data_IF_356490131256
#
_entry.id   IF_356490131256
#
_cell.length_a   1.000
_cell.length_b   1.000
_cell.length_c   1.000
_cell.angle_alpha   90.00
_cell.angle_beta   90.00
_cell.angle_gamma   90.00
#
_symmetry.space_group_name_H-M   'P 1'
#
loop_
_entity.id
_entity.type
_entity.pdbx_description
1 polymer ?
#
# COMPACT_ATOMS: atom_id res chain seq x y z
N UNK A 1 61.11 -56.21 -29.31
CA UNK A 1 60.04 -56.39 -30.53
C UNK A 1 60.10 -55.56 -31.09
N UNK A 2 59.69 -55.92 -32.52
CA UNK A 2 60.19 -55.60 -33.85
C UNK A 2 58.69 -55.33 -34.38
N UNK A 3 58.40 -54.50 -35.23
CA UNK A 3 57.93 -54.48 -36.68
C UNK A 3 57.34 -53.08 -37.03
N UNK A 4 57.84 -52.61 -38.27
CA UNK A 4 57.18 -51.57 -39.08
C UNK A 4 55.98 -52.54 -40.48
N UNK A 5 55.27 -51.68 -40.63
CA UNK A 5 54.54 -51.79 -42.11
C UNK A 5 53.03 -50.92 -41.90
N UNK A 6 53.31 -49.82 -42.94
CA UNK A 6 52.52 -49.85 -44.43
C UNK A 6 51.49 -49.59 -44.62
N UNK A 7 51.03 -49.01 -45.74
CA UNK A 7 49.58 -48.94 -46.47
C UNK A 7 49.14 -47.71 -46.16
N UNK A 8 49.04 -46.04 -46.99
CA UNK A 8 48.99 -45.86 -48.00
C UNK A 8 47.71 -45.96 -48.90
N UNK A 9 47.26 -45.03 -49.63
CA UNK A 9 46.55 -44.57 -51.25
C UNK A 9 45.24 -43.12 -50.10
N UNK A 10 45.10 -42.48 -51.03
CA UNK A 10 45.55 -41.67 -52.34
C UNK A 10 44.98 -40.59 -52.22
N UNK A 11 45.47 -39.50 -52.45
CA UNK A 11 45.26 -38.30 -53.82
C UNK A 11 43.71 -37.90 -53.37
N UNK A 12 43.72 -36.33 -53.88
CA UNK A 12 43.81 -35.59 -54.98
C UNK A 12 44.10 -34.00 -54.60
N UNK A 13 44.98 -34.00 -55.60
CA UNK A 13 45.00 -32.21 -56.00
C UNK A 13 44.39 -31.32 -56.07
N UNK A 14 44.14 -29.84 -56.01
CA UNK A 14 45.39 -28.83 -57.00
C UNK A 14 45.16 -27.67 -56.20
N UNK A 15 46.18 -27.09 -56.06
CA UNK A 15 46.55 -25.85 -56.63
C UNK A 15 45.60 -24.59 -56.51
N UNK A 16 46.07 -23.39 -56.37
CA UNK A 16 47.08 -22.87 -56.35
C UNK A 16 47.07 -21.42 -55.72
N UNK A 17 47.98 -20.92 -55.01
CA UNK A 17 48.88 -19.35 -55.32
C UNK A 17 47.89 -18.26 -54.94
N UNK A 18 48.53 -17.67 -54.12
CA UNK A 18 48.56 -16.03 -53.83
C UNK A 18 47.61 -15.15 -53.28
N UNK A 19 47.57 -14.37 -52.42
CA UNK A 19 48.45 -13.10 -52.13
C UNK A 19 48.06 -12.52 -50.97
N UNK A 20 48.65 -11.93 -50.13
CA UNK A 20 48.70 -10.99 -49.06
C UNK A 20 47.91 -9.68 -49.62
N UNK A 21 46.97 -8.88 -49.07
CA UNK A 21 46.45 -7.97 -48.03
C UNK A 21 45.68 -7.53 -47.21
N UNK A 22 46.53 -6.65 -46.43
CA UNK A 22 45.79 -6.30 -45.34
C UNK A 22 44.39 -6.58 -44.30
N UNK A 23 44.93 -6.54 -42.66
CA UNK A 23 44.96 -5.09 -42.40
C UNK A 23 43.23 -5.06 -41.53
N UNK A 24 43.62 -5.26 -40.39
CA UNK A 24 41.91 -4.82 -39.29
C UNK A 24 40.95 -4.73 -39.54
N UNK A 25 40.66 -6.17 -38.56
CA UNK A 25 39.25 -6.53 -38.34
C UNK A 25 39.19 -6.10 -36.99
N UNK A 26 39.20 -4.67 -37.19
CA UNK A 26 38.45 -4.20 -35.20
C UNK A 26 37.28 -4.97 -34.70
N UNK A 27 37.91 -5.83 -33.89
CA UNK A 27 37.03 -6.60 -33.01
C UNK A 27 35.81 -5.67 -32.56
N UNK A 28 34.30 -5.74 -33.07
CA UNK A 28 33.19 -5.33 -32.85
C UNK A 28 32.83 -6.31 -31.20
N UNK A 29 34.07 -5.53 -30.33
CA UNK A 29 33.77 -5.92 -28.75
C UNK A 29 32.11 -5.72 -28.15
N UNK A 30 31.10 -6.30 -28.42
CA UNK A 30 30.13 -6.89 -27.90
C UNK A 30 29.95 -5.61 -26.00
N UNK A 31 29.13 -5.03 -26.84
CA UNK A 31 28.80 -3.80 -25.44
C UNK A 31 27.49 -3.52 -25.52
N UNK A 32 26.53 -4.60 -24.87
CA UNK A 32 25.08 -4.79 -24.71
C UNK A 32 25.16 -5.63 -23.60
N UNK A 33 25.32 -5.52 -22.61
CA UNK A 33 24.71 -6.01 -21.14
C UNK A 33 25.28 -4.75 -19.70
N UNK A 34 24.29 -4.19 -19.87
CA UNK A 34 24.46 -2.68 -18.70
C UNK A 34 23.45 -1.86 -18.70
N UNK A 35 22.02 -2.42 -18.85
CA UNK A 35 20.40 -1.61 -19.14
C UNK A 35 19.33 -2.47 -18.29
N UNK A 36 19.88 -3.57 -17.72
CA UNK A 36 18.72 -3.56 -17.00
C UNK A 36 18.65 -4.12 -15.06
N UNK A 37 18.57 -2.52 -15.08
CA UNK A 37 18.52 -2.66 -13.62
C UNK A 37 17.97 -1.00 -13.76
N UNK A 38 16.99 -0.93 -12.74
CA UNK A 38 15.82 0.41 -12.37
C UNK A 38 15.32 1.18 -13.06
N UNK A 39 14.59 0.02 -13.53
CA UNK A 39 12.71 0.04 -13.54
C UNK A 39 11.54 -0.24 -12.96
N UNK A 40 12.32 -0.81 -11.93
CA UNK A 40 11.01 -1.47 -11.09
C UNK A 40 10.78 -0.79 -9.60
N UNK A 41 10.69 0.23 -9.64
CA UNK A 41 10.17 1.22 -8.48
C UNK A 41 8.91 0.70 -7.99
N UNK A 42 9.17 -0.44 -7.41
CA UNK A 42 8.18 -0.92 -6.10
C UNK A 42 7.60 0.35 -5.24
N UNK A 43 6.77 1.03 -5.75
CA UNK A 43 6.48 1.95 -4.77
C UNK A 43 6.25 1.80 -3.38
N UNK A 44 7.49 1.37 -2.37
CA UNK A 44 7.02 0.65 -1.15
C UNK A 44 6.36 1.86 -0.70
N UNK A 45 5.21 1.32 0.43
CA UNK A 45 4.33 1.98 1.15
C UNK A 45 5.50 2.29 2.37
N UNK A 46 5.75 3.50 2.74
CA UNK A 46 6.17 3.83 3.77
C UNK A 46 5.64 3.52 5.43
N UNK A 47 4.78 3.25 5.19
CA UNK A 47 3.88 2.51 6.41
C UNK A 47 3.73 0.87 6.99
N UNK A 48 4.48 0.31 6.31
CA UNK A 48 4.52 -1.11 5.94
C UNK A 48 5.75 -1.22 7.48
N UNK A 49 6.64 -0.41 7.67
CA UNK A 49 7.68 -0.37 8.31
C UNK A 49 7.35 0.77 9.40
N UNK A 50 8.33 0.67 10.32
CA UNK A 50 8.40 1.47 11.18
C UNK A 50 8.87 2.38 10.52
N UNK A 51 8.48 3.95 11.17
CA UNK A 51 8.67 5.17 10.75
C UNK A 51 10.59 5.44 10.98
N UNK A 52 11.17 6.21 9.60
CA UNK A 52 12.76 6.10 9.41
C UNK A 52 13.05 7.08 10.27
N UNK A 53 11.87 8.54 10.36
CA UNK A 53 12.15 9.76 10.62
C UNK A 53 11.94 9.90 12.10
N UNK A 54 11.30 9.08 12.88
CA UNK A 54 10.87 9.71 14.32
C UNK A 54 10.31 7.94 15.04
N UNK A 55 9.83 8.38 16.00
CA UNK A 55 8.84 6.94 17.13
C UNK A 55 7.81 6.72 15.71
N UNK A 56 7.15 5.87 15.91
CA UNK A 56 5.84 4.63 15.55
C UNK A 56 4.99 4.72 16.89
N UNK A 57 3.95 4.33 16.02
CA UNK A 57 2.71 3.66 16.77
C UNK A 57 2.02 3.07 15.75
N UNK A 58 1.58 2.01 15.94
CA UNK A 58 0.87 0.99 15.59
C UNK A 58 -0.41 1.66 14.70
N UNK A 59 -1.42 1.20 13.92
CA UNK A 59 -2.98 1.43 13.78
C UNK A 59 -3.44 0.67 12.64
N UNK A 60 -4.59 0.04 13.33
CA UNK A 60 -5.38 -0.92 12.65
C UNK A 60 -6.47 0.15 12.43
N UNK A 61 -6.61 -0.15 10.40
CA UNK A 61 -7.75 0.20 10.22
C UNK A 61 -8.83 -0.54 9.53
N UNK A 62 -9.79 -0.85 10.09
CA UNK A 62 -10.99 -1.07 9.98
C UNK A 62 -12.51 -0.52 9.41
N UNK A 63 -12.90 -1.31 8.94
CA UNK A 63 -14.13 -1.18 8.00
C UNK A 63 -15.07 -1.93 8.29
N UNK A 64 -16.91 -1.74 8.15
CA UNK A 64 -17.82 -3.18 7.97
C UNK A 64 -17.94 -3.85 6.80
N UNK A 65 -17.96 -4.98 6.33
CA UNK A 65 -17.85 -5.87 5.81
C UNK A 65 -18.59 -4.99 3.77
N UNK A 66 -19.27 -4.39 3.58
CA UNK A 66 -20.35 -4.13 2.94
C UNK A 66 -19.01 -3.01 1.62
N UNK A 67 -18.22 -2.32 2.49
CA UNK A 67 -17.42 -0.77 1.98
C UNK A 67 -16.05 -1.01 1.45
N UNK A 68 -15.94 -0.36 0.37
CA UNK A 68 -14.52 -0.05 0.01
C UNK A 68 -13.83 1.03 0.01
N UNK A 69 -12.99 1.23 0.94
CA UNK A 69 -12.49 1.92 1.40
C UNK A 69 -11.12 1.93 1.08
N UNK A 70 -10.68 3.43 0.97
CA UNK A 70 -9.15 3.74 0.29
C UNK A 70 -8.89 4.83 1.42
N UNK A 71 -7.69 4.75 2.22
CA UNK A 71 -7.28 5.30 2.94
C UNK A 71 -6.01 6.15 2.82
N UNK A 72 -5.45 7.43 3.15
CA UNK A 72 -4.69 7.86 2.56
C UNK A 72 -4.66 9.32 3.75
N UNK A 73 -3.25 10.16 3.57
CA UNK A 73 -2.94 10.90 3.80
C UNK A 73 -3.52 12.40 3.05
N UNK A 74 -4.41 13.14 3.79
CA UNK A 74 -5.04 14.24 3.04
C UNK A 74 -4.10 15.40 2.64
N UNK A 75 -4.46 15.99 1.67
CA UNK A 75 -4.05 17.27 1.28
C UNK A 75 -3.50 18.65 2.36
N UNK A 76 -5.00 18.22 2.56
CA UNK A 76 -5.45 19.61 4.21
C UNK A 76 -6.04 19.16 5.01
N UNK A 77 -5.84 18.71 5.76
CA UNK A 77 -6.35 18.55 7.50
C UNK A 77 -7.54 19.50 7.82
N UNK A 78 -7.76 20.52 6.96
CA UNK A 78 -9.34 21.39 7.74
C UNK A 78 -10.40 20.85 6.89
N UNK A 79 -10.00 20.49 5.64
CA UNK A 79 -11.85 20.03 5.03
C UNK A 79 -11.07 18.55 4.30
N UNK A 80 -12.29 18.41 3.82
CA UNK A 80 -12.02 17.24 2.66
C UNK A 80 -11.47 17.68 1.58
N UNK A 81 -10.32 16.89 0.95
CA UNK A 81 -10.34 17.34 -0.46
C UNK A 81 -10.42 16.08 -1.27
N UNK A 82 -10.64 15.74 -2.66
CA UNK A 82 -10.55 14.65 -3.51
C UNK A 82 -9.01 14.18 -3.96
N UNK A 83 -8.17 15.53 -3.82
CA UNK A 83 -6.91 15.36 -3.82
C UNK A 83 -6.28 14.62 -2.37
N UNK A 84 -4.88 14.49 -2.63
CA UNK A 84 -3.89 13.34 -1.59
C UNK A 84 -2.80 14.10 -1.83
N UNK A 85 -1.46 13.92 -0.54
CA UNK A 85 -0.67 14.16 -0.65
C UNK A 85 0.00 12.55 -1.56
N UNK A 86 0.70 13.33 -2.86
CA UNK A 86 1.78 12.18 -3.26
C UNK A 86 2.27 11.44 -2.37
N UNK A 87 2.32 9.93 -2.97
CA UNK A 87 2.74 8.88 -2.03
C UNK A 87 1.99 8.82 -0.76
N UNK A 88 1.08 9.37 -0.21
CA UNK A 88 0.77 9.63 1.23
C UNK A 88 -0.30 8.47 1.23
N UNK A 89 -0.52 7.14 0.22
CA UNK A 89 -1.22 6.26 0.14
C UNK A 89 -1.18 4.98 1.53
N UNK A 90 -1.83 5.31 2.66
CA UNK A 90 -1.97 4.07 3.51
C UNK A 90 -2.24 2.76 3.52
N UNK A 91 -4.07 2.56 2.65
CA UNK A 91 -4.33 1.02 3.03
C UNK A 91 -5.31 1.13 1.77
N UNK A 92 -6.06 0.69 1.35
CA UNK A 92 -7.85 -0.12 1.12
C UNK A 92 -7.70 -1.01 1.39
N UNK A 93 -8.97 -0.82 2.00
CA UNK A 93 -9.98 -1.57 2.31
C UNK A 93 -11.17 -2.37 1.51
N UNK A 94 -11.72 -3.90 1.42
CA UNK A 94 -12.71 -4.13 0.75
C UNK A 94 -12.43 -5.26 0.07
N UNK A 95 -13.38 -6.01 -0.24
CA UNK A 95 -13.12 -7.20 -1.16
C UNK A 95 -12.82 -7.08 -2.37
N UNK A 96 -13.63 -6.34 -3.35
CA UNK A 96 -12.96 -5.95 -4.76
C UNK A 96 -11.50 -5.51 -4.74
N UNK A 97 -10.83 -5.21 -3.71
CA UNK A 97 -9.86 -4.06 -3.50
C UNK A 97 -8.46 -5.00 -3.34
N UNK A 98 -9.04 -6.36 -2.41
CA UNK A 98 -7.86 -7.20 -2.11
C UNK A 98 -6.97 -7.88 -3.28
N UNK A 99 -7.55 -7.61 -4.86
CA UNK A 99 -6.74 -8.45 -5.82
C UNK A 99 -5.78 -7.76 -5.85
N UNK A 100 -5.33 -6.45 -5.70
CA UNK A 100 -3.84 -5.87 -5.80
C UNK A 100 -2.98 -5.47 -4.74
N UNK A 101 -3.27 -5.83 -3.45
CA UNK A 101 -2.78 -5.68 -2.13
C UNK A 101 -2.06 -6.07 -1.49
N UNK A 102 -1.22 -5.28 -0.72
CA UNK A 102 -0.17 -5.02 0.20
C UNK A 102 -1.46 -5.30 1.83
N UNK A 103 -1.70 -6.26 2.18
CA UNK A 103 -2.32 -6.81 3.13
C UNK A 103 -0.93 -6.45 4.12
N UNK A 104 -1.35 -5.73 5.34
CA UNK A 104 -0.24 -6.06 6.42
C UNK A 104 -0.94 -6.53 7.68
N UNK A 105 -0.10 -7.37 8.48
CA UNK A 105 -0.73 -7.73 10.28
C UNK A 105 0.80 -7.35 10.84
N UNK A 106 0.27 -6.52 11.91
CA UNK A 106 1.76 -6.38 12.35
C UNK A 106 1.47 -7.06 13.80
N UNK A 107 0.73 -7.85 13.64
CA UNK A 107 -0.10 -8.77 15.11
C UNK A 107 -0.19 -7.69 16.23
N UNK A 108 -0.83 -7.17 15.88
CA UNK A 108 -2.00 -6.04 16.99
C UNK A 108 -3.02 -6.75 17.72
N UNK A 109 -2.86 -6.29 19.24
CA UNK A 109 -3.69 -7.17 19.90
C UNK A 109 -5.54 -6.43 19.50
N UNK A 110 -6.21 -7.27 19.85
CA UNK A 110 -7.57 -7.31 20.10
C UNK A 110 -7.94 -7.27 18.53
N UNK A 111 -7.80 -8.09 17.78
CA UNK A 111 -8.10 -8.48 16.42
C UNK A 111 -9.54 -8.98 16.61
N UNK A 112 -9.89 -8.02 15.06
CA UNK A 112 -11.71 -8.47 15.05
C UNK A 112 -11.91 -9.92 14.27
N UNK A 113 -11.89 -11.26 14.83
CA UNK A 113 -11.75 -12.45 13.94
C UNK A 113 -13.08 -12.02 13.18
N UNK A 114 -14.42 -11.94 13.41
CA UNK A 114 -15.63 -11.48 12.86
C UNK A 114 -15.42 -10.49 11.42
N UNK A 115 -14.77 -9.48 11.22
CA UNK A 115 -14.00 -8.62 10.36
C UNK A 115 -13.03 -9.92 8.91
N UNK A 116 -13.54 -9.75 8.18
CA UNK A 116 -12.38 -10.35 7.00
C UNK A 116 -11.14 -9.41 7.02
N UNK A 117 -10.43 -10.05 6.65
CA UNK A 117 -8.58 -9.82 6.54
C UNK A 117 -8.71 -8.26 4.99
N UNK A 118 -9.87 -8.92 4.06
CA UNK A 118 -9.66 -7.76 3.20
C UNK A 118 -10.04 -6.36 3.85
N UNK A 119 -10.93 -6.25 4.81
CA UNK A 119 -11.18 -5.16 5.45
C UNK A 119 -10.93 -4.43 6.84
N UNK A 120 -9.74 -5.02 7.30
CA UNK A 120 -8.66 -4.85 8.46
C UNK A 120 -7.27 -4.75 7.41
N UNK A 121 -6.20 -3.66 7.97
CA UNK A 121 -5.08 -3.29 7.44
C UNK A 121 -4.21 -2.67 8.63
N UNK A 122 -3.14 -3.30 9.26
CA UNK A 122 -2.50 -2.95 10.02
C UNK A 122 -1.15 -1.66 9.90
N UNK A 123 -1.17 -1.21 10.27
CA UNK A 123 0.16 0.01 9.36
C UNK A 123 0.67 0.45 10.50
N UNK A 124 2.29 1.05 10.22
CA UNK A 124 3.13 1.79 11.38
C UNK A 124 2.47 3.26 11.28
N UNK A 125 2.54 3.90 11.93
CA UNK A 125 2.03 6.00 12.14
C UNK A 125 3.33 6.45 12.84
N UNK A 126 3.93 7.66 12.14
CA UNK A 126 4.33 8.60 13.24
C UNK A 126 3.68 8.86 14.87
N UNK A 127 4.62 8.90 15.76
CA UNK A 127 3.89 8.67 17.16
C UNK A 127 4.64 10.67 17.26
N UNK A 128 4.16 11.51 18.92
CA UNK A 128 4.19 12.29 19.32
C UNK A 128 4.38 13.65 18.95
N UNK A 129 3.86 13.33 17.70
CA UNK A 129 3.23 14.48 16.57
C UNK A 129 1.94 14.16 15.75
N UNK A 130 1.46 15.60 15.97
CA UNK A 130 -0.27 15.35 15.15
C UNK A 130 0.21 14.46 13.78
N UNK A 131 -1.10 13.30 13.58
CA UNK A 131 -1.16 12.32 12.23
C UNK A 131 -2.94 12.67 11.79
N UNK A 132 -2.78 13.14 10.08
CA UNK A 132 -3.83 12.70 9.69
C UNK A 132 -4.05 11.84 8.57
N UNK A 133 -5.61 11.10 8.59
CA UNK A 133 -5.43 10.63 7.64
C UNK A 133 -6.80 10.63 7.29
N UNK A 134 -7.20 10.41 5.68
CA UNK A 134 -8.51 9.91 5.09
C UNK A 134 -9.01 9.09 5.20
N UNK A 135 -10.60 8.62 5.76
CA UNK A 135 -11.25 7.37 5.24
C UNK A 135 -11.66 7.87 3.66
N UNK A 136 -11.74 7.17 2.88
CA UNK A 136 -12.41 7.48 1.23
C UNK A 136 -13.72 5.66 0.89
N UNK A 137 -14.91 6.05 1.80
CA UNK A 137 -15.80 5.19 1.27
C UNK A 137 -16.55 5.00 0.32
N UNK A 138 -16.70 4.06 -0.61
CA UNK A 138 -17.58 3.99 -1.85
C UNK A 138 -18.41 2.78 -1.63
N UNK A 139 -19.91 3.25 -1.93
CA UNK A 139 -20.75 1.98 -1.60
C UNK A 139 -21.88 1.71 -1.12
N UNK A 140 -21.40 2.63 -0.41
CA UNK A 140 -23.03 2.73 0.93
C UNK A 140 -24.16 3.72 0.18
N UNK A 141 -25.10 2.82 -0.02
CA UNK A 141 -26.75 3.51 -0.20
C UNK A 141 -27.15 3.88 0.62
N UNK A 142 -27.65 5.21 0.74
CA UNK A 142 -28.39 5.52 1.74
C UNK A 142 -28.39 6.64 2.87
N UNK A 143 -26.86 6.84 2.46
CA UNK A 143 -26.13 8.11 3.51
C UNK A 143 -26.36 9.64 2.49
N UNK A 144 -27.27 10.44 3.76
CA UNK A 144 -26.72 11.55 3.46
C UNK A 144 -26.40 12.79 4.47
N UNK A 145 -25.44 13.44 4.03
CA UNK A 145 -25.21 14.11 1.99
C UNK A 145 -23.95 12.89 1.63
N UNK A 146 -23.63 12.01 1.74
CA UNK A 146 -22.79 11.74 0.21
C UNK A 146 -22.51 11.98 -1.06
N UNK A 147 -21.45 12.97 -0.65
CA UNK A 147 -21.27 14.06 -2.16
C UNK A 147 -21.01 13.01 -3.44
N UNK A 148 -21.49 13.85 -4.30
CA UNK A 148 -21.43 12.95 -5.84
C UNK A 148 -19.81 13.41 -6.38
N UNK A 149 -19.09 12.85 -6.64
CA UNK A 149 -17.90 13.87 -7.29
C UNK A 149 -17.70 13.34 -8.69
N UNK A 150 -18.52 12.85 -9.26
CA UNK A 150 -18.63 12.67 -10.48
C UNK A 150 -19.36 13.54 -11.70
N UNK A 151 -18.84 14.11 -12.24
CA UNK A 151 -20.10 14.36 -13.11
C UNK A 151 -20.89 13.63 -14.31
N UNK A 152 -21.61 12.68 -13.72
CA UNK A 152 -22.07 11.09 -14.02
C UNK A 152 -22.48 10.02 -12.93
N UNK A 153 -23.93 10.16 -12.48
CA UNK A 153 -23.79 9.08 -11.44
C UNK A 153 -23.37 7.77 -11.70
N UNK A 154 -23.07 7.45 -10.05
CA UNK A 154 -23.70 5.94 -9.84
C UNK A 154 -23.10 5.72 -7.96
N UNK A 155 -22.19 6.67 -7.59
CA UNK A 155 -21.40 6.35 -6.14
C UNK A 155 -21.86 7.78 -5.05
N UNK A 156 -22.28 7.71 -4.38
CA UNK A 156 -22.16 7.97 -3.08
C UNK A 156 -21.20 7.54 -2.58
N UNK A 157 -20.09 8.85 -1.79
CA UNK A 157 -19.21 9.03 -0.64
C UNK A 157 -19.28 9.10 0.44
N UNK A 158 -18.64 8.42 1.28
CA UNK A 158 -18.45 9.29 2.42
C UNK A 158 -16.45 9.19 3.13
N UNK A 159 -16.73 10.68 3.27
CA UNK A 159 -14.98 11.21 3.70
C UNK A 159 -14.88 11.17 5.49
N UNK A 160 -14.04 10.59 5.65
CA UNK A 160 -13.80 11.32 7.06
C UNK A 160 -12.55 12.05 7.46
N UNK A 161 -11.62 13.01 7.61
CA UNK A 161 -10.19 13.25 8.21
C UNK A 161 -10.29 12.37 9.80
N UNK A 162 -9.33 12.12 10.32
CA UNK A 162 -9.21 11.88 11.45
C UNK A 162 -7.67 12.42 11.91
N UNK A 163 -7.56 13.36 12.92
CA UNK A 163 -6.48 13.95 13.45
C UNK A 163 -6.51 13.90 14.96
N UNK A 164 -5.21 12.97 15.24
CA UNK A 164 -4.82 12.59 16.52
C UNK A 164 -3.29 12.74 16.72
N UNK A 165 -2.58 12.91 17.92
CA UNK A 165 -1.25 12.97 18.75
C UNK A 165 -1.21 11.17 18.80
N UNK A 166 -0.35 10.26 18.22
CA UNK A 166 -0.30 9.10 18.58
C UNK A 166 0.50 9.03 19.62
N UNK A 167 0.89 8.02 20.80
CA UNK A 167 1.47 8.08 21.50
C UNK A 167 2.70 7.00 21.02
N UNK A 168 4.11 6.82 21.53
CA UNK A 168 4.83 5.95 21.04
C UNK A 168 4.54 4.63 21.15
N UNK A 169 4.96 3.21 20.57
CA UNK A 169 4.81 2.37 20.78
C UNK A 169 2.90 1.72 21.44
N UNK A 170 2.29 2.56 21.13
CA UNK A 170 0.61 1.88 21.28
C UNK A 170 0.45 1.60 20.45
N UNK A 171 -0.73 1.20 20.44
CA UNK A 171 -1.69 -0.02 19.16
C UNK A 171 -2.88 0.84 19.20
N UNK A 172 -3.53 1.35 17.98
CA UNK A 172 -4.46 2.21 17.60
C UNK A 172 -5.63 1.33 16.80
N UNK A 173 -6.74 1.81 16.71
CA UNK A 173 -8.17 1.32 15.62
C UNK A 173 -8.94 2.26 15.35
N UNK A 174 -8.79 2.65 13.97
CA UNK A 174 -10.08 3.74 13.73
C UNK A 174 -10.49 2.91 12.92
N UNK A 175 -12.19 2.67 13.13
CA UNK A 175 -13.21 1.97 13.07
C UNK A 175 -14.02 2.68 11.62
N UNK A 176 -13.88 2.19 10.94
CA UNK A 176 -15.31 3.25 9.70
C UNK A 176 -16.59 2.36 9.98
N UNK A 177 -17.12 2.80 10.21
CA UNK A 177 -18.50 2.17 10.66
C UNK A 177 -19.96 3.12 9.80
N UNK A 178 -21.51 2.31 10.51
CA UNK A 178 -22.41 3.16 10.43
C UNK A 178 -22.58 3.85 12.08
N UNK A 179 -23.07 5.27 11.80
CA UNK A 179 -23.44 5.64 12.72
C UNK A 179 -25.43 6.22 12.87
N UNK A 180 -26.08 6.00 13.73
CA UNK A 180 -27.30 6.33 13.45
C UNK A 180 -27.29 7.91 13.53
N UNK A 181 -28.13 8.63 13.34
CA UNK A 181 -28.66 9.70 12.83
C UNK A 181 -29.84 10.10 13.94
N UNK A 182 -30.31 11.15 14.29
CA UNK A 182 -31.57 10.96 15.46
C UNK A 182 -32.65 10.99 14.91
N UNK A 183 -32.58 10.93 13.47
CA UNK A 183 -34.06 11.00 12.44
C UNK A 183 -34.21 9.32 12.17
N UNK A 184 -33.19 7.97 12.35
CA UNK A 184 -33.21 6.94 12.17
C UNK A 184 -32.48 6.57 10.99
N UNK A 185 -32.00 7.60 10.51
CA UNK A 185 -31.35 6.95 9.09
C UNK A 185 -29.85 6.73 9.56
N UNK A 186 -29.63 5.97 8.78
CA UNK A 186 -27.44 5.95 9.42
C UNK A 186 -26.89 6.75 8.32
N UNK A 187 -25.67 6.82 8.94
CA UNK A 187 -24.81 7.72 8.01
C UNK A 187 -23.27 7.19 8.26
N UNK A 188 -22.30 7.75 7.90
CA UNK A 188 -20.89 7.01 7.94
C UNK A 188 -20.38 7.83 9.29
N UNK A 189 -19.59 6.68 9.89
CA UNK A 189 -19.16 7.45 11.47
C UNK A 189 -17.29 6.94 11.10
N UNK A 190 -16.34 7.65 11.61
CA UNK A 190 -15.18 6.95 12.64
C UNK A 190 -15.04 7.39 13.50
N UNK A 191 -14.56 6.25 14.08
CA UNK A 191 -14.45 6.09 16.02
C UNK A 191 -12.65 5.81 15.86
N UNK A 192 -12.16 6.20 16.83
CA UNK A 192 -10.72 6.20 16.79
C UNK A 192 -10.73 5.49 18.62
N UNK A 193 -9.53 3.95 18.40
CA UNK A 193 -9.61 3.39 19.78
C UNK A 193 -7.86 3.28 20.03
N UNK A 194 -7.74 3.15 21.21
CA UNK A 194 -6.48 3.10 21.46
C UNK A 194 -6.79 1.26 22.51
N UNK A 195 -6.09 0.67 22.38
CA UNK A 195 -5.77 -0.95 22.16
C UNK A 195 -4.78 -0.80 23.63
N UNK A 196 -5.10 -1.17 24.43
CA UNK A 196 -5.25 -1.03 25.85
C UNK A 196 -4.90 -2.54 26.53
N UNK A 197 -3.82 -2.97 27.17
CA UNK A 197 -3.90 -3.63 28.00
C UNK A 197 -4.49 -3.59 29.00
N UNK A 198 -5.57 -4.70 29.64
CA UNK A 198 -6.07 -4.81 30.88
C UNK A 198 -5.02 -5.43 32.27
N UNK A 199 -5.87 -5.64 32.92
CA UNK A 199 -5.02 -6.01 34.54
C UNK A 199 -4.96 -7.90 34.37
N UNK A 200 -5.44 -8.27 33.27
CA UNK A 200 -5.60 -9.70 33.60
C UNK A 200 -4.66 -10.48 32.02
N UNK A 201 -3.96 -9.61 31.35
CA UNK A 201 -2.95 -9.72 30.11
C UNK A 201 -4.30 -9.83 29.01
N UNK A 202 -5.94 -9.57 28.88
CA UNK A 202 -6.18 -9.01 27.50
C UNK A 202 -5.86 -8.05 27.26
N UNK A 203 -7.26 -7.22 25.90
CA UNK A 203 -6.76 -6.55 25.76
C UNK A 203 -8.18 -5.48 25.72
N UNK A 204 -8.20 -4.14 25.47
CA UNK A 204 -9.83 -3.40 25.70
C UNK A 204 -9.41 -2.35 24.71
N UNK A 205 -10.41 -2.05 23.80
CA UNK A 205 -10.40 -0.63 23.47
C UNK A 205 -10.86 0.48 24.10
N UNK A 206 -10.44 1.51 24.07
CA UNK A 206 -10.73 2.87 24.60
C UNK A 206 -10.77 3.60 23.43
N UNK A 207 -12.04 4.35 23.67
CA UNK A 207 -12.13 5.26 22.74
C UNK A 207 -11.24 6.68 22.56
N UNK A 208 -10.17 7.03 22.16
CA UNK A 208 -9.24 8.23 22.22
C UNK A 208 -10.14 8.93 22.78
N UNK A 209 -9.96 9.85 24.01
CA UNK A 209 -10.72 11.08 24.25
C UNK A 209 -10.63 12.71 23.43
N UNK A 210 -9.21 13.00 22.92
CA UNK A 210 -8.97 14.29 21.74
C UNK A 210 -8.75 13.78 20.37
N UNK A 211 -9.94 13.13 19.46
CA UNK A 211 -9.24 12.96 18.48
C UNK A 211 -10.26 14.06 17.63
N UNK A 212 -9.62 14.97 16.34
CA UNK A 212 -10.74 15.38 15.65
C UNK A 212 -11.46 14.57 14.68
N UNK A 213 -12.53 14.89 13.86
CA UNK A 213 -13.42 14.30 13.27
C UNK A 213 -13.45 15.40 11.79
N UNK A 214 -13.22 15.64 10.69
CA UNK A 214 -13.13 16.48 9.85
C UNK A 214 -14.26 15.93 8.48
N UNK A 215 -15.39 17.02 8.36
CA UNK A 215 -16.28 16.53 7.77
C UNK A 215 -17.44 17.35 6.64
N UNK A 216 -16.50 18.67 6.85
CA UNK A 216 -16.77 19.35 5.51
C UNK A 216 -15.78 19.33 4.39
N UNK A 217 -16.18 19.55 3.28
CA UNK A 217 -15.37 19.83 1.95
C UNK A 217 -14.75 20.77 1.66
N UNK A 218 -13.61 21.06 0.80
CA UNK A 218 -12.94 22.36 0.82
C UNK A 218 -13.55 22.91 -0.59
N UNK A 219 -13.59 24.25 -0.35
CA UNK A 219 -14.32 25.34 -1.16
C UNK A 219 -13.51 25.79 -2.17
#
# INVERSE_FOLDING_TARGET
>A
MAYAQLGAYLSVRLSHVSKLANGVLFVKKISLMAAVTLLSGCAVNPYLQPMVDGPSAKLRLASVPSNNNFVAVPLSESCISTEFKHGGHIATLGVKANLVRSLSRLDMPAYDEKLGDSHQNEVYIPAQKPFSFQFNGVGISGFTPGQTDSGGALYSWCRKIITFTPVENANYEALYDYIELPNGKETCGVKLFEIVADEQSKYKKVEVDNYQVVENYCK
#
